data_IF_971659984539
#
_entry.id   IF_971659984539
#
_cell.length_a   1.000
_cell.length_b   1.000
_cell.length_c   1.000
_cell.angle_alpha   90.00
_cell.angle_beta   90.00
_cell.angle_gamma   90.00
#
_symmetry.space_group_name_H-M   'P 1'
#
loop_
_entity.id
_entity.type
_entity.pdbx_description
1 polymer ?
#
# COMPACT_ATOMS: atom_id res chain seq x y z
N UNK A 1 -19.12 11.88 -12.32
CA UNK A 1 -19.20 11.01 -11.25
C UNK A 1 -20.27 9.60 -11.89
N UNK A 2 -19.12 8.30 -12.55
CA UNK A 2 -19.51 7.69 -13.19
C UNK A 2 -20.39 6.50 -12.02
N UNK A 3 -21.86 6.33 -11.63
CA UNK A 3 -22.37 5.28 -10.52
C UNK A 3 -21.51 3.78 -10.22
N UNK A 4 -21.04 4.28 -9.58
CA UNK A 4 -20.06 2.76 -8.32
C UNK A 4 -20.76 3.61 -6.87
N UNK A 5 -21.92 2.45 -6.33
CA UNK A 5 -22.22 2.37 -4.98
C UNK A 5 -20.73 2.61 -4.21
N UNK A 6 -20.04 3.14 -3.73
CA UNK A 6 -19.14 3.58 -2.79
C UNK A 6 -20.05 3.52 -1.30
N UNK A 7 -19.62 2.53 -0.97
CA UNK A 7 -20.49 2.59 0.38
C UNK A 7 -19.13 2.51 1.10
N UNK A 8 -19.18 1.80 2.52
CA UNK A 8 -19.07 1.93 4.03
C UNK A 8 -18.19 0.65 3.99
N UNK A 9 -18.91 -0.42 3.59
CA UNK A 9 -19.05 -1.96 3.10
C UNK A 9 -17.82 -2.07 2.54
N UNK A 10 -18.31 -1.74 1.30
CA UNK A 10 -16.99 -1.61 0.31
C UNK A 10 -15.79 -0.87 0.81
N UNK A 11 -15.82 0.34 1.29
CA UNK A 11 -14.17 0.99 1.38
C UNK A 11 -13.95 0.10 2.51
N UNK A 12 -14.43 -0.07 3.34
CA UNK A 12 -13.42 -1.24 4.76
C UNK A 12 -12.81 -2.16 4.07
N UNK A 13 -13.41 -3.20 3.05
CA UNK A 13 -13.27 -4.05 2.51
C UNK A 13 -11.85 -4.00 1.24
N UNK A 14 -11.70 -3.01 0.59
CA UNK A 14 -11.14 -2.44 0.33
C UNK A 14 -9.68 -2.06 1.20
N UNK A 15 -9.78 -1.30 2.20
CA UNK A 15 -8.85 -1.29 3.39
C UNK A 15 -8.10 -1.85 3.61
N UNK A 16 -9.23 -3.17 4.10
CA UNK A 16 -8.93 -4.47 4.81
C UNK A 16 -7.40 -5.40 4.02
N UNK A 17 -8.21 -5.30 2.42
CA UNK A 17 -7.73 -6.54 1.56
C UNK A 17 -6.17 -5.56 0.76
N UNK A 18 -6.35 -4.32 0.21
CA UNK A 18 -5.25 -3.75 -0.45
C UNK A 18 -4.17 -3.00 0.05
N UNK A 19 -4.80 -1.85 1.15
CA UNK A 19 -4.11 -1.01 1.74
C UNK A 19 -3.14 -1.52 2.57
N UNK A 20 -2.93 -2.43 3.17
CA UNK A 20 -1.64 -3.20 4.23
C UNK A 20 -0.66 -3.54 2.65
N UNK A 21 -0.74 -4.54 1.93
CA UNK A 21 0.26 -4.75 1.09
C UNK A 21 0.64 -3.40 0.20
N UNK A 22 -0.02 -2.75 -0.41
CA UNK A 22 0.00 -1.56 -0.75
C UNK A 22 1.30 -0.51 -0.08
N UNK A 23 0.93 -0.09 1.19
CA UNK A 23 1.47 0.26 2.28
C UNK A 23 2.56 -0.15 2.28
N UNK A 24 3.12 -1.15 2.64
CA UNK A 24 4.39 -1.63 2.85
C UNK A 24 5.05 -1.84 0.91
N UNK A 25 4.14 -1.79 0.47
CA UNK A 25 5.47 -1.75 -1.03
C UNK A 25 5.75 -0.14 -1.35
N UNK A 26 4.73 0.75 -0.79
CA UNK A 26 5.15 2.18 -1.12
C UNK A 26 6.27 2.88 0.04
N UNK A 27 5.98 2.36 0.66
CA UNK A 27 7.08 2.33 1.87
C UNK A 27 8.27 1.87 1.62
N UNK A 28 8.74 0.36 1.01
CA UNK A 28 9.60 0.33 0.70
C UNK A 28 10.18 0.62 -0.42
N UNK A 29 9.66 1.28 -1.31
CA UNK A 29 9.87 2.61 -2.66
C UNK A 29 10.33 3.67 -2.07
N UNK A 30 9.70 4.19 -1.11
CA UNK A 30 10.36 5.59 -0.82
C UNK A 30 11.96 5.37 -0.09
N UNK A 31 12.25 4.35 0.29
CA UNK A 31 13.36 4.30 1.02
C UNK A 31 14.51 3.49 0.12
N UNK A 32 14.08 2.41 -0.62
CA UNK A 32 15.16 1.56 -1.73
C UNK A 32 15.33 2.45 -2.86
N UNK A 33 13.87 3.17 -3.80
CA UNK A 33 13.82 4.08 -4.81
C UNK A 33 13.99 5.49 -4.72
N UNK A 34 13.51 6.00 -3.37
CA UNK A 34 13.60 7.45 -3.71
C UNK A 34 14.67 7.82 -2.16
N UNK A 35 15.47 7.09 -2.03
CA UNK A 35 16.78 6.94 -1.04
C UNK A 35 15.83 7.86 0.54
N UNK A 36 15.32 7.94 0.90
CA UNK A 36 14.68 8.44 2.08
C UNK A 36 14.81 7.73 3.18
N UNK A 37 15.45 8.08 4.39
CA UNK A 37 15.91 7.32 5.42
C UNK A 37 14.39 6.97 6.10
N UNK A 38 14.48 5.91 7.04
CA UNK A 38 12.96 5.09 7.33
C UNK A 38 13.14 6.71 8.46
N UNK A 39 13.40 7.46 9.12
CA UNK A 39 12.97 8.26 10.05
C UNK A 39 12.44 9.39 9.23
N UNK A 40 12.68 9.98 7.66
CA UNK A 40 11.92 10.58 6.93
C UNK A 40 10.69 10.55 6.40
N UNK A 41 10.80 8.94 6.39
CA UNK A 41 9.20 8.19 5.79
C UNK A 41 8.64 8.47 7.02
N UNK A 42 9.16 7.25 7.89
CA UNK A 42 8.25 7.61 9.26
C UNK A 42 7.57 9.41 9.60
N UNK A 43 8.15 10.20 9.45
CA UNK A 43 7.85 11.79 9.73
C UNK A 43 6.95 12.22 8.74
N UNK A 44 6.99 11.90 7.41
CA UNK A 44 6.38 12.30 5.80
C UNK A 44 5.17 11.65 6.08
N UNK A 45 5.08 10.31 6.35
CA UNK A 45 3.84 9.07 6.76
C UNK A 45 2.80 9.74 8.21
N UNK A 46 3.29 10.16 9.27
CA UNK A 46 2.85 10.46 10.55
C UNK A 46 2.94 9.09 10.96
N UNK A 47 4.12 8.38 10.98
CA UNK A 47 3.53 7.36 11.72
C UNK A 47 5.30 6.78 12.38
N UNK A 48 5.39 5.68 13.41
CA UNK A 48 6.33 5.72 14.15
C UNK A 48 7.72 4.79 12.85
N UNK A 49 8.85 4.99 13.20
CA UNK A 49 10.04 4.50 12.51
C UNK A 49 9.88 3.13 12.97
N UNK A 50 9.39 2.63 14.14
CA UNK A 50 9.43 0.92 13.86
C UNK A 50 8.01 0.67 13.13
N UNK A 51 7.08 1.15 12.80
CA UNK A 51 6.10 0.92 12.08
C UNK A 51 6.41 0.93 10.61
N UNK A 52 7.50 1.63 9.98
CA UNK A 52 8.36 1.90 8.19
C UNK A 52 9.41 0.64 8.70
N UNK A 53 10.37 0.51 9.68
CA UNK A 53 10.81 -0.76 10.25
C UNK A 53 10.03 -2.37 9.70
N UNK A 54 9.24 -2.60 10.24
CA UNK A 54 8.10 -3.75 9.90
C UNK A 54 7.76 -3.66 8.41
N UNK A 55 7.23 -2.77 7.89
CA UNK A 55 7.14 -2.55 6.72
C UNK A 55 8.53 -3.02 5.28
N UNK A 56 9.33 -2.61 6.16
CA UNK A 56 10.54 -3.16 5.25
C UNK A 56 11.19 -4.61 5.53
N UNK A 57 11.36 -5.46 6.53
CA UNK A 57 11.42 -6.54 7.05
C UNK A 57 10.76 -7.24 6.32
N UNK A 58 9.50 -7.47 6.56
CA UNK A 58 8.29 -8.45 5.74
C UNK A 58 8.51 -8.35 4.38
N UNK A 59 9.20 -7.60 3.90
CA UNK A 59 9.16 -8.02 2.28
C UNK A 59 10.30 -9.07 1.92
N UNK A 60 11.15 -9.01 3.09
CA UNK A 60 12.17 -9.97 2.72
C UNK A 60 11.56 -11.52 2.81
N UNK A 61 10.58 -12.07 2.74
CA UNK A 61 10.16 -13.02 3.20
C UNK A 61 8.97 -13.91 1.79
N UNK A 62 7.79 -13.55 1.65
CA UNK A 62 6.31 -14.13 1.54
C UNK A 62 5.43 -13.66 1.02
N UNK A 63 5.67 -12.30 -0.02
CA UNK A 63 4.47 -12.58 -0.72
C UNK A 63 5.04 -11.75 -2.12
N UNK A 64 4.83 -12.40 -2.90
CA UNK A 64 4.33 -12.18 -4.88
C UNK A 64 3.05 -11.35 -4.62
N UNK A 65 3.03 -10.28 -4.16
CA UNK A 65 1.76 -9.32 -4.50
C UNK A 65 2.29 -9.41 -6.03
N UNK A 66 1.58 -9.86 -6.63
CA UNK A 66 1.40 -9.18 -8.14
C UNK A 66 0.63 -8.21 -8.42
N UNK A 67 1.20 -7.20 -8.34
CA UNK A 67 0.25 -6.08 -9.13
C UNK A 67 0.26 -6.06 -10.73
N UNK A 68 -1.02 -5.03 -10.88
CA UNK A 68 -1.47 -4.62 -11.77
C UNK A 68 -0.31 -3.76 -12.50
N UNK A 69 -0.28 -3.47 -13.40
CA UNK A 69 0.17 -2.34 -14.19
C UNK A 69 -0.28 -0.93 -13.72
N UNK A 70 -1.90 -0.89 -13.69
CA UNK A 70 -2.35 0.04 -13.09
C UNK A 70 -1.74 0.02 -11.33
N UNK A 71 -2.61 -0.79 -10.48
CA UNK A 71 -2.05 -0.17 -9.20
C UNK A 71 -0.23 -0.78 -9.01
N UNK A 72 0.65 -0.76 -9.99
CA UNK A 72 1.72 -0.33 -9.69
C UNK A 72 2.11 1.00 -9.97
N UNK A 73 1.45 1.39 -11.23
CA UNK A 73 1.81 3.56 -11.33
C UNK A 73 0.81 4.08 -10.52
N UNK A 74 -0.27 3.56 -9.31
CA UNK A 74 -1.02 4.01 -8.39
C UNK A 74 0.05 3.95 -7.21
N UNK A 75 0.38 3.35 -7.24
CA UNK A 75 1.92 2.93 -6.36
C UNK A 75 2.77 3.94 -6.49
N UNK A 76 3.40 4.35 -7.93
CA UNK A 76 4.55 5.12 -7.42
C UNK A 76 4.19 6.56 -7.66
N UNK A 77 3.24 6.90 -8.50
CA UNK A 77 2.11 8.11 -7.71
C UNK A 77 2.18 8.87 -6.55
N UNK A 78 2.14 7.49 -5.79
CA UNK A 78 1.65 7.65 -4.27
C UNK A 78 3.25 7.90 -3.34
N UNK A 79 3.99 7.27 -3.97
CA UNK A 79 5.23 7.32 -3.88
C UNK A 79 5.76 8.81 -3.57
N UNK A 80 5.63 9.84 -4.84
CA UNK A 80 5.85 10.63 -5.60
C UNK A 80 5.23 11.81 -4.74
N UNK A 81 3.76 11.74 -4.44
CA UNK A 81 3.06 12.40 -3.38
C UNK A 81 3.77 12.74 -2.16
N UNK A 82 4.20 11.42 -1.63
CA UNK A 82 4.81 11.34 0.39
C UNK A 82 6.13 11.84 -0.03
N UNK A 83 6.77 11.86 -1.10
CA UNK A 83 8.20 12.56 -1.62
C UNK A 83 7.78 13.67 -1.82
N UNK A 84 6.75 14.84 -1.92
CA UNK A 84 6.17 15.93 -2.18
C UNK A 84 6.65 16.59 -3.37
N UNK A 85 6.41 15.73 -4.37
CA UNK A 85 6.54 16.05 -5.74
C UNK A 85 5.06 15.75 -6.63
N UNK A 86 4.34 15.24 -5.83
CA UNK A 86 2.99 15.37 -6.36
C UNK A 86 1.71 15.29 -5.74
N UNK A 87 0.56 15.49 -5.69
CA UNK A 87 -0.53 15.79 -5.04
C UNK A 87 -1.34 14.69 -4.31
N UNK A 88 -1.98 14.97 -3.30
CA UNK A 88 -2.26 13.77 -2.27
C UNK A 88 -3.02 12.69 -3.66
N UNK A 89 -2.84 11.56 -2.81
CA UNK A 89 -3.96 10.12 -3.02
C UNK A 89 -4.37 10.09 -2.10
N UNK A 90 -6.19 9.69 -2.83
CA UNK A 90 -7.03 9.26 -2.40
C UNK A 90 -7.12 8.21 -1.58
N UNK A 91 -8.23 7.23 -0.91
CA UNK A 91 -8.64 5.96 -0.92
C UNK A 91 -9.29 5.56 -2.13
N UNK A 92 -10.28 6.65 -2.53
CA UNK A 92 -11.37 6.03 -3.74
C UNK A 92 -10.09 6.45 -4.71
N UNK A 93 -8.89 6.61 -5.42
CA UNK A 93 -7.92 6.15 -6.06
C UNK A 93 -7.63 4.53 -6.06
N UNK A 94 -7.00 4.55 -5.22
CA UNK A 94 -7.47 3.14 -4.56
C UNK A 94 -8.03 1.92 -4.98
N UNK A 95 -9.23 2.46 -4.63
CA UNK A 95 -11.05 1.76 -4.88
C UNK A 95 -10.94 1.51 -6.35
N UNK A 96 -11.06 2.87 -7.07
CA UNK A 96 -11.11 2.58 -8.68
C UNK A 96 -10.25 1.87 -9.32
N UNK A 97 -8.93 2.13 -8.96
CA UNK A 97 -7.70 0.96 -9.70
C UNK A 97 -8.23 -0.31 -8.99
N UNK A 98 -8.16 -0.71 -8.35
CA UNK A 98 -8.50 -1.95 -7.76
C UNK A 98 -9.99 -2.97 -8.37
N UNK A 99 -11.07 -1.76 -8.38
CA UNK A 99 -12.52 -2.40 -9.11
C UNK A 99 -11.93 -2.46 -10.56
N UNK A 100 -11.03 -1.94 -11.32
CA UNK A 100 -11.07 -1.82 -12.47
C UNK A 100 -10.52 -3.40 -13.05
N UNK A 101 -9.63 -3.69 -12.07
CA UNK A 101 -8.74 -4.70 -12.44
C UNK A 101 -9.55 -6.34 -12.37
N UNK A 102 -10.24 -6.30 -11.84
CA UNK A 102 -11.39 -7.46 -11.07
C UNK A 102 -10.35 -8.55 -10.93
N UNK A 103 -10.05 -7.95 -9.75
CA UNK A 103 -9.64 -9.39 -8.31
C UNK A 103 -7.99 -9.70 -8.35
N UNK A 104 -7.00 -9.48 -7.47
CA UNK A 104 -6.14 -9.97 -7.44
C UNK A 104 -6.90 -11.54 -6.62
N UNK A 105 -6.02 -12.39 -7.34
CA UNK A 105 -5.85 -13.63 -6.45
C UNK A 105 -4.72 -13.79 -5.58
N UNK A 106 -5.56 -13.89 -4.31
CA UNK A 106 -5.03 -13.87 -2.81
C UNK A 106 -3.99 -15.70 -2.81
N UNK A 107 -3.27 -15.96 -2.76
CA UNK A 107 -2.11 -17.08 -2.29
C UNK A 107 -1.48 -16.88 -1.29
N UNK A 108 -1.88 -17.50 -0.23
CA UNK A 108 -1.34 -17.76 1.00
C UNK A 108 -2.00 -17.08 2.43
N UNK A 109 -2.40 -17.90 3.04
CA UNK A 109 -3.07 -17.72 4.31
C UNK A 109 -2.12 -16.76 5.50
N UNK A 110 -3.06 -15.70 6.03
CA UNK A 110 -2.46 -14.78 7.27
C UNK A 110 -2.30 -15.83 8.15
N UNK A 111 -1.25 -16.76 8.58
CA UNK A 111 -0.98 -17.77 9.77
C UNK A 111 0.05 -16.98 10.73
N UNK A 112 -1.56 -16.09 11.77
CA UNK A 112 -0.29 -15.55 12.62
C UNK A 112 -0.40 -16.62 13.58
N UNK A 113 0.58 -17.06 13.82
CA UNK A 113 1.13 -18.01 14.81
C UNK A 113 2.57 -16.84 15.35
N UNK A 114 2.11 -16.29 16.88
CA UNK A 114 2.85 -15.92 17.54
C UNK A 114 3.15 -16.39 18.92
N UNK A 115 4.16 -17.48 18.75
CA UNK A 115 4.57 -18.12 19.95
C UNK A 115 6.09 -17.83 20.26
N UNK A 116 7.33 -18.03 20.92
CA UNK A 116 7.03 -17.55 22.15
C UNK A 116 8.95 -17.60 22.23
#
# INVERSE_FOLDING_TARGET
>A
MRERDCDIMVCDTMVRRFLPAMRAEMVFRLIQQQGLSQSEAAKRLGITRAAVSQYISRKRGDATFELSADMDALIDRWVLAVAGREDAITLCDICQCAMKDGGVRESGEFSHDCEG
#
